data_IF_709587435110
#
_entry.id   IF_709587435110
#
_cell.length_a   1.000
_cell.length_b   1.000
_cell.length_c   1.000
_cell.angle_alpha   90.00
_cell.angle_beta   90.00
_cell.angle_gamma   90.00
#
_symmetry.space_group_name_H-M   'P 1'
#
loop_
_entity.id
_entity.type
_entity.pdbx_description
1 polymer ?
#
# COMPACT_ATOMS: atom_id res chain seq x y z
N UNK A 1 65.74 -31.34 -8.01
CA UNK A 1 63.70 -31.76 -8.47
C UNK A 1 63.46 -29.96 -7.92
N UNK A 2 63.30 -29.31 -8.28
CA UNK A 2 62.26 -28.12 -7.91
C UNK A 2 61.10 -28.29 -8.04
N UNK A 3 60.05 -27.94 -6.62
CA UNK A 3 58.85 -28.35 -6.78
C UNK A 3 58.07 -26.87 -6.53
N UNK A 4 57.13 -26.84 -8.42
CA UNK A 4 56.55 -25.37 -8.52
C UNK A 4 55.57 -25.60 -7.85
N UNK A 5 55.05 -24.72 -6.86
CA UNK A 5 54.14 -24.15 -6.13
C UNK A 5 53.34 -23.19 -7.02
N UNK A 6 52.06 -23.90 -7.22
CA UNK A 6 51.05 -23.05 -8.15
C UNK A 6 49.90 -22.11 -7.58
N UNK A 7 50.17 -20.83 -7.12
CA UNK A 7 49.66 -19.79 -6.40
C UNK A 7 48.93 -19.19 -6.89
N UNK A 8 47.45 -20.26 -6.98
CA UNK A 8 46.07 -19.78 -7.38
C UNK A 8 44.92 -18.59 -6.05
N UNK A 9 45.41 -17.50 -7.21
CA UNK A 9 44.73 -16.18 -6.81
C UNK A 9 43.29 -15.99 -6.71
N UNK A 10 42.73 -16.33 -5.99
CA UNK A 10 41.28 -16.38 -5.87
C UNK A 10 41.27 -14.95 -5.88
N UNK A 11 40.52 -14.23 -6.97
CA UNK A 11 39.55 -13.18 -7.15
C UNK A 11 38.98 -13.59 -6.68
N UNK A 12 38.66 -12.55 -5.13
CA UNK A 12 37.06 -12.39 -4.78
C UNK A 12 36.35 -10.93 -5.39
N UNK A 13 35.89 -11.50 -5.96
CA UNK A 13 34.66 -10.04 -6.28
C UNK A 13 33.82 -10.21 -5.37
N UNK A 14 34.48 -8.85 -5.02
CA UNK A 14 33.23 -7.72 -3.50
C UNK A 14 32.47 -7.33 -4.53
N UNK A 15 31.17 -8.01 -5.04
CA UNK A 15 30.22 -7.14 -5.46
C UNK A 15 29.49 -6.94 -4.12
N UNK A 16 30.06 -4.81 -4.38
CA UNK A 16 29.25 -3.83 -2.86
C UNK A 16 27.62 -4.21 -3.44
N UNK A 17 26.92 -4.84 -2.94
CA UNK A 17 25.45 -4.92 -2.58
C UNK A 17 25.32 -3.40 -2.72
N UNK A 18 24.80 -2.45 -3.81
CA UNK A 18 24.60 -1.43 -3.08
C UNK A 18 22.90 -1.39 -2.48
N UNK A 19 22.85 -1.22 -1.35
CA UNK A 19 21.51 -1.15 -0.62
C UNK A 19 20.87 -0.48 -1.75
N UNK A 20 19.45 -0.96 -1.91
CA UNK A 20 18.37 -0.43 -2.58
C UNK A 20 18.04 0.85 -1.66
N UNK A 21 17.91 2.06 -2.18
CA UNK A 21 17.45 3.52 -1.93
C UNK A 21 16.75 3.87 -2.02
N UNK A 22 15.81 5.06 -1.86
CA UNK A 22 14.52 5.51 -2.55
C UNK A 22 15.40 6.82 -3.43
N UNK A 23 14.45 7.28 -4.12
CA UNK A 23 15.39 7.69 -5.21
C UNK A 23 14.26 8.92 -5.14
N UNK A 24 14.66 10.39 -5.24
CA UNK A 24 13.62 11.35 -5.06
C UNK A 24 13.18 11.72 -6.79
N UNK A 25 12.25 11.93 -7.01
CA UNK A 25 11.56 12.68 -8.09
C UNK A 25 11.18 13.78 -8.71
N UNK A 26 10.48 13.73 -9.73
CA UNK A 26 9.47 15.51 -9.64
C UNK A 26 8.74 15.59 -8.61
N UNK A 27 8.80 16.52 -7.77
CA UNK A 27 7.97 17.05 -6.53
C UNK A 27 5.99 16.77 -7.37
N UNK A 28 5.20 16.33 -6.81
CA UNK A 28 3.68 16.71 -7.01
C UNK A 28 3.44 17.93 -6.89
N UNK A 29 2.37 18.97 -8.33
CA UNK A 29 2.61 20.31 -7.78
C UNK A 29 1.57 20.69 -6.74
N UNK A 30 0.77 20.01 -5.82
CA UNK A 30 0.28 20.50 -4.59
C UNK A 30 0.47 19.27 -3.47
N UNK A 31 1.37 19.43 -2.49
CA UNK A 31 1.49 18.62 -1.37
C UNK A 31 -0.13 18.31 -0.61
N UNK A 32 -0.39 17.07 -0.36
CA UNK A 32 -1.87 16.81 0.21
C UNK A 32 -1.39 15.52 0.95
N UNK A 33 -2.47 15.84 2.03
CA UNK A 33 -2.80 13.97 2.52
C UNK A 33 -4.21 13.46 1.84
N UNK A 34 -4.58 12.04 2.52
CA UNK A 34 -5.63 11.66 1.38
C UNK A 34 -6.07 11.65 0.21
N UNK A 35 -4.87 11.50 -0.97
CA UNK A 35 -5.44 11.80 -1.92
C UNK A 35 -5.91 10.24 -2.41
N UNK A 36 -6.47 10.32 -3.45
CA UNK A 36 -7.08 9.00 -4.22
C UNK A 36 -5.86 8.97 -5.46
N UNK A 37 -5.71 7.91 -5.51
CA UNK A 37 -4.01 7.48 -5.63
C UNK A 37 -4.24 5.73 -6.48
N UNK A 38 -3.47 5.64 -7.82
CA UNK A 38 -3.94 4.69 -8.37
C UNK A 38 -2.49 4.25 -9.56
N UNK A 39 -2.32 3.78 -9.93
CA UNK A 39 -1.01 3.35 -11.33
C UNK A 39 -2.22 2.90 -12.26
N UNK A 40 -1.92 3.15 -13.86
CA UNK A 40 -2.72 3.12 -15.00
C UNK A 40 -1.96 3.45 -16.38
N UNK A 41 -1.79 2.20 -16.99
CA UNK A 41 -1.50 2.14 -17.98
C UNK A 41 -0.15 2.88 -18.36
N UNK A 42 0.88 2.39 -17.36
CA UNK A 42 2.43 2.81 -16.94
C UNK A 42 2.54 4.29 -16.16
N UNK A 43 1.13 4.75 -16.38
CA UNK A 43 1.23 6.14 -15.28
C UNK A 43 0.76 6.24 -13.74
N UNK A 44 1.04 6.98 -13.04
CA UNK A 44 0.60 7.48 -11.65
C UNK A 44 -0.21 8.07 -11.41
N UNK A 45 -1.71 8.16 -10.55
CA UNK A 45 -2.18 9.09 -10.36
C UNK A 45 -2.46 9.47 -9.53
N UNK A 46 -2.91 11.46 -9.11
CA UNK A 46 -3.47 11.74 -7.67
C UNK A 46 -4.55 12.39 -8.10
N UNK A 47 -5.47 12.06 -7.37
CA UNK A 47 -6.55 13.14 -7.60
C UNK A 47 -7.30 13.07 -6.56
N UNK A 48 -8.38 14.67 -6.21
CA UNK A 48 -8.64 15.21 -4.77
C UNK A 48 -7.46 15.09 -3.68
N UNK A 49 -8.52 15.14 -2.10
CA UNK A 49 -7.63 15.35 -1.21
C UNK A 49 -7.70 16.46 -0.42
N UNK A 50 -6.36 16.66 0.83
CA UNK A 50 -6.75 17.81 1.20
C UNK A 50 -5.46 18.76 1.03
N UNK A 51 -5.08 19.37 0.56
CA UNK A 51 -4.08 20.18 1.01
C UNK A 51 -3.99 20.90 1.98
N UNK A 52 -2.31 21.86 1.50
CA UNK A 52 -1.64 22.39 2.71
C UNK A 52 -2.51 23.91 3.64
N UNK A 53 -3.90 24.10 3.12
CA UNK A 53 -4.70 24.79 3.37
C UNK A 53 -5.78 24.55 4.37
N UNK A 54 -6.01 23.11 3.92
CA UNK A 54 -7.01 21.93 4.71
C UNK A 54 -8.33 22.11 4.11
N UNK A 55 -8.28 22.24 2.89
CA UNK A 55 -9.26 22.42 1.94
C UNK A 55 -9.34 20.81 1.41
N UNK A 56 -10.44 20.24 1.11
CA UNK A 56 -10.74 19.47 0.12
C UNK A 56 -10.61 19.78 -0.88
N UNK A 57 -10.30 18.81 -2.06
CA UNK A 57 -9.86 19.61 -3.94
C UNK A 57 -10.65 18.31 -4.76
N UNK A 58 -10.67 18.83 -5.94
CA UNK A 58 -10.95 18.07 -6.60
C UNK A 58 -10.05 18.12 -8.17
N UNK A 59 -9.11 18.61 -7.55
CA UNK A 59 -7.68 18.52 -8.77
C UNK A 59 -7.32 16.91 -8.90
N UNK A 60 -6.91 16.82 -9.92
CA UNK A 60 -6.29 16.00 -10.71
C UNK A 60 -4.80 16.30 -11.11
N UNK A 61 -3.76 15.16 -11.37
CA UNK A 61 -2.27 15.13 -11.94
C UNK A 61 -2.22 13.49 -12.27
N UNK A 62 -1.59 13.24 -13.59
CA UNK A 62 -0.72 12.67 -14.23
C UNK A 62 0.63 12.34 -13.82
N UNK A 63 1.05 11.60 -13.05
CA UNK A 63 2.91 11.30 -13.37
C UNK A 63 3.30 10.62 -13.92
N UNK A 64 4.15 11.28 -14.84
CA UNK A 64 4.94 9.96 -16.18
C UNK A 64 6.30 9.85 -16.19
N UNK A 65 6.27 8.35 -15.34
CA UNK A 65 8.03 7.84 -14.86
C UNK A 65 8.70 8.60 -16.01
N UNK A 66 8.23 7.98 -17.32
CA UNK A 66 9.54 7.86 -18.24
C UNK A 66 10.20 9.28 -18.78
N UNK A 67 9.41 10.46 -18.61
CA UNK A 67 9.71 11.90 -18.54
C UNK A 67 10.06 12.47 -17.16
N UNK A 68 9.69 12.28 -15.98
CA UNK A 68 9.79 12.55 -14.20
C UNK A 68 8.83 13.82 -14.51
N UNK A 69 7.96 14.15 -15.24
CA UNK A 69 6.96 14.80 -14.71
C UNK A 69 5.70 14.66 -14.23
N UNK A 70 5.18 15.84 -13.77
CA UNK A 70 4.10 15.52 -13.90
C UNK A 70 2.93 16.66 -14.68
N UNK A 71 1.31 15.87 -15.06
CA UNK A 71 0.81 16.91 -16.05
C UNK A 71 -0.70 17.04 -15.04
N UNK A 72 -1.16 18.42 -15.06
CA UNK A 72 -2.80 18.08 -14.84
C UNK A 72 -3.71 18.05 -15.98
N UNK A 73 -4.43 17.25 -15.34
CA UNK A 73 -5.86 16.41 -15.59
C UNK A 73 -6.70 17.75 -15.62
N UNK A 74 -8.13 17.25 -16.32
CA UNK A 74 -9.29 17.62 -15.94
C UNK A 74 -9.50 17.10 -14.72
N UNK A 75 -10.44 18.18 -13.60
CA UNK A 75 -10.73 18.32 -12.44
C UNK A 75 -11.66 16.97 -12.19
N UNK A 76 -11.34 16.30 -11.38
CA UNK A 76 -12.89 15.38 -10.80
C UNK A 76 -14.26 16.11 -10.73
N UNK A 77 -15.14 15.51 -11.61
CA UNK A 77 -15.88 16.52 -11.61
C UNK A 77 -17.12 16.00 -10.78
N UNK A 78 -17.03 15.57 -9.61
CA UNK A 78 -17.31 15.22 -8.60
C UNK A 78 -17.28 16.32 -7.35
N UNK A 79 -17.90 16.25 -6.00
CA UNK A 79 -17.64 17.34 -4.83
C UNK A 79 -16.01 16.87 -4.91
N UNK A 80 -15.94 18.44 -4.54
CA UNK A 80 -14.59 18.38 -4.19
C UNK A 80 -14.00 17.63 -2.54
N UNK A 81 -12.91 16.45 -2.69
CA UNK A 81 -13.04 15.81 -1.12
C UNK A 81 -11.57 15.25 -0.81
N UNK A 82 -11.75 14.48 0.49
CA UNK A 82 -10.41 14.32 1.42
C UNK A 82 -11.09 12.60 1.31
N UNK A 83 -10.07 11.92 2.10
CA UNK A 83 -10.48 10.60 2.98
C UNK A 83 -11.23 9.36 1.54
N UNK A 84 -11.47 10.09 0.49
CA UNK A 84 -11.41 8.80 -0.66
C UNK A 84 -10.72 8.02 -0.92
N UNK A 85 -10.43 7.08 -2.61
CA UNK A 85 -10.13 5.79 -2.30
C UNK A 85 -10.32 5.20 -3.68
N UNK A 86 -9.16 4.86 -4.31
CA UNK A 86 -9.20 4.25 -5.66
C UNK A 86 -8.71 2.86 -6.04
N UNK A 87 -8.95 2.30 -7.20
CA UNK A 87 -8.20 1.00 -7.21
C UNK A 87 -8.36 0.97 -8.77
N UNK A 88 -7.68 0.40 -9.63
CA UNK A 88 -8.24 -0.04 -11.15
C UNK A 88 -8.31 -1.33 -11.28
N UNK A 89 -9.39 -2.07 -12.39
CA UNK A 89 -9.68 -2.78 -12.91
C UNK A 89 -9.70 -2.38 -14.11
N UNK A 90 -9.50 -3.52 -15.24
CA UNK A 90 -10.65 -3.47 -16.59
C UNK A 90 -9.71 -2.57 -17.47
N UNK A 91 -8.11 -1.57 -17.16
CA UNK A 91 -8.05 -0.70 -17.70
C UNK A 91 -8.80 0.71 -17.50
N UNK A 92 -9.47 1.22 -16.93
CA UNK A 92 -9.85 2.01 -15.86
C UNK A 92 -9.36 1.85 -14.21
N UNK A 93 -9.88 2.90 -13.89
CA UNK A 93 -9.90 3.59 -12.36
C UNK A 93 -11.62 3.85 -11.91
N UNK A 94 -11.83 2.97 -10.74
CA UNK A 94 -12.68 3.46 -9.93
C UNK A 94 -12.04 3.85 -8.52
N UNK A 95 -12.86 5.04 -8.62
CA UNK A 95 -12.83 6.00 -7.20
C UNK A 95 -14.16 6.64 -6.49
N UNK A 96 -14.22 6.56 -5.28
CA UNK A 96 -15.56 7.64 -4.84
C UNK A 96 -15.27 7.62 -3.15
N UNK A 97 -15.92 7.60 -2.73
CA UNK A 97 -16.30 8.26 -1.27
C UNK A 97 -15.76 9.45 -0.37
N UNK A 98 -15.41 8.90 0.61
CA UNK A 98 -14.60 10.24 1.05
C UNK A 98 -15.33 11.04 1.85
N UNK A 99 -15.10 12.50 2.27
CA UNK A 99 -16.03 13.89 2.39
C UNK A 99 -15.77 14.88 2.29
N UNK A 100 -16.31 16.02 1.99
CA UNK A 100 -16.42 17.38 1.40
C UNK A 100 -16.33 17.63 3.05
N UNK A 101 -16.44 19.38 3.05
CA UNK A 101 -16.40 19.72 4.47
C UNK A 101 -17.25 19.93 5.09
N UNK A 102 -18.10 19.52 4.50
CA UNK A 102 -19.41 19.67 5.91
C UNK A 102 -20.89 17.80 5.26
N UNK A 103 -19.99 16.80 4.39
CA UNK A 103 -20.65 16.01 4.46
C UNK A 103 -19.97 14.66 3.35
N UNK A 104 -20.46 13.39 3.94
CA UNK A 104 -19.63 12.38 3.70
C UNK A 104 -20.52 11.53 2.21
N UNK A 105 -19.38 10.97 1.94
CA UNK A 105 -19.79 10.77 0.24
C UNK A 105 -19.91 9.36 0.35
N UNK A 106 -20.61 8.59 -1.20
CA UNK A 106 -21.33 6.85 -0.98
C UNK A 106 -20.76 7.21 -2.76
N UNK A 107 -21.11 8.51 -3.58
CA UNK A 107 -20.84 8.21 -4.94
C UNK A 107 -19.73 7.22 -5.52
N UNK A 108 -19.75 6.42 -6.40
CA UNK A 108 -19.25 6.17 -7.31
C UNK A 108 -18.43 5.93 -8.66
N UNK A 109 -17.74 5.99 -9.13
CA UNK A 109 -17.21 6.47 -10.77
C UNK A 109 -15.99 5.94 -11.02
N UNK A 110 -16.14 5.67 -12.26
CA UNK A 110 -15.13 4.97 -13.42
C UNK A 110 -14.47 6.33 -14.03
N UNK A 111 -12.97 6.26 -14.47
CA UNK A 111 -12.02 7.30 -14.74
C UNK A 111 -11.73 6.21 -16.19
N UNK A 112 -11.42 6.65 -16.83
CA UNK A 112 -10.83 5.97 -18.44
C UNK A 112 -9.69 7.23 -18.89
N UNK A 113 -8.15 6.50 -18.63
CA UNK A 113 -7.16 7.43 -19.16
C UNK A 113 -7.12 7.55 -20.55
N UNK A 114 -7.41 6.87 -21.32
CA UNK A 114 -7.51 7.03 -22.86
C UNK A 114 -7.96 7.89 -23.22
N UNK A 115 -9.72 8.14 -23.11
CA UNK A 115 -10.63 9.73 -23.48
C UNK A 115 -10.21 10.88 -22.27
N UNK A 116 -9.61 10.55 -20.80
CA UNK A 116 -9.88 11.42 -19.75
C UNK A 116 -11.07 11.71 -19.33
N UNK A 117 -11.68 10.70 -19.25
CA UNK A 117 -13.51 10.94 -19.21
C UNK A 117 -13.64 10.26 -17.45
N UNK A 118 -14.86 11.02 -16.80
CA UNK A 118 -15.19 10.19 -15.60
C UNK A 118 -16.78 9.88 -16.07
N UNK A 119 -17.05 8.64 -15.38
CA UNK A 119 -18.12 8.41 -15.37
C UNK A 119 -18.96 8.03 -14.16
N UNK A 120 -20.07 8.82 -13.27
CA UNK A 120 -20.76 8.00 -12.77
C UNK A 120 -21.56 6.71 -12.72
N UNK A 121 -21.38 6.29 -11.58
CA UNK A 121 -21.54 5.02 -11.42
C UNK A 121 -22.76 4.31 -10.36
N UNK A 122 -23.21 3.62 -9.95
CA UNK A 122 -24.38 3.11 -9.31
C UNK A 122 -23.76 3.68 -7.46
N UNK A 123 -24.20 4.45 -6.97
CA UNK A 123 -24.15 4.42 -5.64
C UNK A 123 -23.82 3.58 -4.99
N UNK A 124 -23.06 3.90 -3.82
CA UNK A 124 -22.64 2.06 -2.89
C UNK A 124 -24.30 2.69 -1.84
N UNK A 125 -24.56 1.24 -2.38
CA UNK A 125 -26.03 0.64 -1.47
C UNK A 125 -25.35 1.01 0.65
N UNK A 126 -24.63 0.80 0.49
CA UNK A 126 -24.04 1.22 1.81
C UNK A 126 -24.46 2.85 2.71
N UNK A 127 -23.43 2.84 3.97
CA UNK A 127 -23.66 4.70 4.03
C UNK A 127 -22.09 5.13 3.27
N UNK A 128 -22.87 6.17 3.88
CA UNK A 128 -21.72 7.77 3.48
C UNK A 128 -20.35 7.35 4.12
N UNK A 129 -19.65 6.94 4.12
CA UNK A 129 -18.28 7.05 4.65
C UNK A 129 -16.77 7.81 3.94
N UNK A 130 -16.29 7.97 4.81
CA UNK A 130 -14.58 8.29 4.80
C UNK A 130 -13.96 7.36 5.38
N UNK A 131 -12.27 7.02 4.66
CA UNK A 131 -11.37 6.14 4.84
C UNK A 131 -11.64 4.88 4.78
N UNK A 132 -12.53 4.60 4.02
CA UNK A 132 -12.68 2.91 3.78
C UNK A 132 -11.44 1.99 3.28
N UNK A 133 -11.63 1.09 2.98
CA UNK A 133 -11.19 0.16 2.44
C UNK A 133 -11.38 -0.55 0.94
N UNK A 134 -10.57 -0.46 0.06
CA UNK A 134 -11.29 -0.70 -1.40
C UNK A 134 -10.02 -1.69 -2.00
N UNK A 135 -10.34 -2.34 -3.12
CA UNK A 135 -9.42 -3.35 -3.64
C UNK A 135 -10.49 -3.96 -4.70
N UNK A 136 -9.70 -4.29 -6.44
CA UNK A 136 -10.11 -4.86 -7.25
C UNK A 136 -9.28 -6.40 -7.36
N UNK A 137 -10.49 -7.39 -7.88
CA UNK A 137 -9.93 -9.11 -7.99
C UNK A 137 -11.17 -8.53 -9.51
N UNK A 138 -10.27 -9.05 -10.56
CA UNK A 138 -11.00 -9.03 -12.13
C UNK A 138 -11.86 -7.94 -12.15
N UNK A 139 -13.52 -8.71 -12.28
CA UNK A 139 -14.66 -7.78 -12.51
C UNK A 139 -15.48 -7.40 -10.89
N UNK A 140 -14.44 -7.40 -10.03
CA UNK A 140 -15.35 -7.15 -8.61
C UNK A 140 -15.00 -6.34 -8.14
N UNK A 141 -15.40 -5.36 -7.37
CA UNK A 141 -14.19 -3.99 -6.73
C UNK A 141 -15.23 -4.25 -5.05
N UNK A 142 -14.24 -4.71 -4.12
CA UNK A 142 -14.58 -5.21 -2.64
C UNK A 142 -14.44 -3.67 -2.15
N UNK A 143 -15.65 -3.20 -0.96
CA UNK A 143 -14.85 -2.12 -0.51
C UNK A 143 -15.91 -1.94 0.97
N UNK A 144 -15.52 -1.67 1.76
CA UNK A 144 -15.30 -2.37 3.63
C UNK A 144 -14.98 -1.30 4.64
N UNK A 145 -15.50 -1.25 5.61
CA UNK A 145 -14.73 -0.65 6.81
C UNK A 145 -15.06 0.87 6.61
N UNK A 146 -14.01 1.65 7.44
CA UNK A 146 -14.11 3.67 7.32
C UNK A 146 -14.78 4.05 8.41
N UNK A 147 -15.70 4.76 8.37
CA UNK A 147 -16.42 5.78 9.51
C UNK A 147 -17.67 6.19 8.03
N UNK A 148 -18.91 6.53 9.36
CA UNK A 148 -19.88 7.69 8.80
C UNK A 148 -19.79 8.28 9.97
N UNK A 149 -20.91 9.57 9.63
CA UNK A 149 -21.35 10.25 11.00
C UNK A 149 -21.41 9.42 12.48
N UNK A 150 -21.89 8.94 12.49
CA UNK A 150 -22.07 7.88 13.81
C UNK A 150 -20.70 7.37 14.54
N UNK A 151 -20.21 6.60 13.39
CA UNK A 151 -19.26 5.32 13.77
C UNK A 151 -18.54 4.34 12.88
N UNK A 152 -17.62 3.51 13.33
CA UNK A 152 -16.60 3.00 12.89
C UNK A 152 -17.50 2.18 12.19
N UNK A 153 -17.06 1.64 10.56
CA UNK A 153 -17.66 0.34 10.25
C UNK A 153 -17.32 -1.00 10.18
N UNK A 154 -17.54 -1.74 9.75
CA UNK A 154 -16.78 -3.11 9.88
C UNK A 154 -17.90 -3.77 8.36
N UNK A 155 -18.75 -3.51 7.92
CA UNK A 155 -19.61 -3.99 6.93
C UNK A 155 -18.74 -4.27 5.39
N UNK A 156 -18.81 -5.07 4.59
CA UNK A 156 -18.40 -5.25 3.38
C UNK A 156 -19.33 -5.11 2.55
N UNK A 157 -18.95 -4.44 1.14
CA UNK A 157 -19.83 -4.85 -0.05
C UNK A 157 -19.02 -5.23 -1.26
N UNK A 158 -19.35 -5.52 -2.30
CA UNK A 158 -18.74 -5.97 -3.38
C UNK A 158 -19.74 -5.35 -4.80
N UNK A 159 -19.04 -4.70 -5.12
CA UNK A 159 -19.64 -4.00 -6.82
C UNK A 159 -19.26 -4.82 -7.80
N UNK A 160 -20.18 -5.19 -9.44
CA UNK A 160 -20.02 -6.04 -10.15
C UNK A 160 -19.87 -4.86 -11.17
N UNK A 161 -18.88 -4.75 -11.92
CA UNK A 161 -18.43 -3.59 -12.95
C UNK A 161 -19.38 -4.12 -14.22
N UNK A 162 -19.70 -5.41 -14.20
CA UNK A 162 -20.90 -5.84 -15.52
C UNK A 162 -22.06 -5.31 -15.25
N UNK A 163 -22.76 -5.60 -14.50
CA UNK A 163 -23.88 -5.41 -13.74
C UNK A 163 -23.78 -3.47 -13.10
N UNK A 164 -23.08 -2.86 -13.00
CA UNK A 164 -23.44 -1.70 -11.93
C UNK A 164 -24.33 -1.89 -11.03
N UNK A 165 -24.20 -2.74 -10.35
CA UNK A 165 -25.13 -3.00 -8.74
C UNK A 165 -23.83 -3.27 -7.74
N UNK A 166 -24.33 -3.15 -6.47
CA UNK A 166 -23.57 -3.65 -5.35
C UNK A 166 -24.26 -4.37 -4.64
N UNK A 167 -23.46 -5.07 -3.77
CA UNK A 167 -24.22 -6.63 -3.20
C UNK A 167 -23.54 -6.34 -1.33
N UNK A 168 -23.75 -6.55 -0.75
CA UNK A 168 -23.37 -6.87 0.47
C UNK A 168 -22.99 -8.44 1.00
N UNK A 169 -21.59 -8.11 1.48
CA UNK A 169 -20.63 -9.41 1.96
C UNK A 169 -21.18 -9.14 3.53
N UNK A 170 -20.63 -10.41 4.19
CA UNK A 170 -20.07 -10.84 5.45
C UNK A 170 -18.96 -9.60 5.69
N UNK A 171 -19.36 -9.00 7.23
CA UNK A 171 -18.81 -8.06 7.92
C UNK A 171 -17.38 -9.14 8.44
N UNK A 172 -16.80 -7.79 8.30
CA UNK A 172 -15.20 -8.33 9.10
C UNK A 172 -15.13 -8.29 10.98
N UNK A 173 -15.06 -10.22 10.83
CA UNK A 173 -15.18 -10.41 12.60
C UNK A 173 -14.29 -9.89 13.34
N UNK A 174 -13.50 -8.80 13.52
CA UNK A 174 -12.65 -7.68 13.96
C UNK A 174 -13.84 -6.59 14.36
N UNK A 175 -13.18 -5.49 14.90
CA UNK A 175 -13.68 -4.64 15.50
C UNK A 175 -14.22 -3.50 13.98
N UNK A 176 -14.81 -2.72 14.44
CA UNK A 176 -15.00 -2.13 13.59
C UNK A 176 -14.22 -0.93 13.56
N UNK A 177 -13.63 -0.46 12.28
CA UNK A 177 -12.63 0.83 12.16
C UNK A 177 -12.33 1.51 11.17
N UNK A 178 -11.60 2.57 11.25
CA UNK A 178 -11.26 4.05 9.36
C UNK A 178 -9.42 3.58 9.51
N UNK A 179 -9.35 3.93 8.50
CA UNK A 179 -7.82 4.15 7.58
C UNK A 179 -6.93 2.46 8.04
N UNK A 180 -7.93 1.48 7.50
CA UNK A 180 -7.57 0.06 7.67
C UNK A 180 -6.53 0.27 6.63
N UNK A 181 -5.69 -0.88 6.80
CA UNK A 181 -5.18 -1.33 5.75
C UNK A 181 -5.31 -2.66 4.92
N UNK A 182 -5.03 -2.69 3.67
CA UNK A 182 -5.92 -3.71 2.77
C UNK A 182 -5.18 -3.83 1.42
N UNK A 183 -4.66 -4.49 0.66
CA UNK A 183 -4.21 -5.15 -0.46
C UNK A 183 -4.85 -6.84 -1.45
N UNK A 184 -4.73 -6.57 -2.54
CA UNK A 184 -4.41 -8.10 -3.40
C UNK A 184 -3.58 -9.21 -2.78
N UNK A 185 -3.74 -10.14 -2.33
CA UNK A 185 -2.29 -10.53 -2.49
C UNK A 185 -2.13 -12.18 -2.68
N UNK A 186 -1.74 -12.63 -3.84
CA UNK A 186 -2.35 -13.88 -4.55
C UNK A 186 -3.58 -14.26 -5.13
N UNK A 187 -4.55 -12.96 -5.38
CA UNK A 187 -5.53 -13.13 -5.61
C UNK A 187 -6.17 -12.90 -4.79
N UNK A 188 -5.77 -12.84 -3.86
CA UNK A 188 -7.09 -12.84 -2.71
C UNK A 188 -7.18 -11.44 -1.78
N UNK A 189 -8.71 -10.96 -0.80
CA UNK A 189 -8.86 -10.07 -0.73
C UNK A 189 -8.11 -10.19 1.28
N UNK A 190 -7.15 -9.41 1.16
CA UNK A 190 -6.62 -9.11 2.90
C UNK A 190 -7.33 -7.31 3.50
N UNK A 191 -7.31 -7.65 4.51
CA UNK A 191 -7.82 -6.50 5.11
C UNK A 191 -7.23 -6.22 6.67
N UNK A 192 -7.16 -5.58 7.56
CA UNK A 192 -6.61 -5.04 8.58
C UNK A 192 -6.12 -3.55 9.54
N UNK A 193 -5.64 -4.16 10.75
CA UNK A 193 -5.21 -2.46 10.83
C UNK A 193 -5.73 -1.57 11.20
N UNK A 194 -5.46 -0.24 11.53
CA UNK A 194 -6.32 0.89 11.23
C UNK A 194 -6.80 0.62 12.87
N UNK A 195 -7.67 1.88 12.92
CA UNK A 195 -8.19 1.96 14.31
C UNK A 195 -9.65 2.08 14.99
N UNK A 196 -10.13 1.99 15.73
CA UNK A 196 -11.72 2.39 16.13
C UNK A 196 -11.95 2.51 17.43
N UNK A 197 -12.41 4.24 17.29
CA UNK A 197 -12.19 4.75 18.98
C UNK A 197 -11.19 5.50 19.21
N UNK A 198 -10.23 4.96 20.22
CA UNK A 198 -8.92 5.06 20.80
C UNK A 198 -7.73 4.09 20.40
N UNK A 199 -8.50 2.70 19.85
CA UNK A 199 -7.59 2.23 20.06
C UNK A 199 -7.16 1.64 17.99
N UNK A 200 -5.48 1.61 18.10
CA UNK A 200 -5.56 0.68 16.99
C UNK A 200 -4.64 -0.66 16.92
N UNK A 201 -5.42 -1.09 15.64
CA UNK A 201 -5.32 -2.66 15.53
C UNK A 201 -3.97 -3.00 14.69
N UNK A 202 -4.08 -4.08 15.21
CA UNK A 202 -2.84 -5.45 14.85
C UNK A 202 -3.46 -6.70 14.11
N UNK A 203 -4.49 -6.69 14.15
CA UNK A 203 -5.07 -8.05 13.54
C UNK A 203 -5.54 -7.69 11.84
N UNK A 204 -5.48 -8.64 11.33
CA UNK A 204 -5.08 -8.98 9.96
C UNK A 204 -5.93 -10.49 9.57
N UNK A 205 -7.59 -9.93 8.80
CA UNK A 205 -7.59 -10.97 8.05
C UNK A 205 -7.69 -11.33 6.12
N UNK A 206 -8.15 -12.52 6.24
CA UNK A 206 -8.11 -12.85 4.61
C UNK A 206 -9.78 -13.26 4.85
N UNK A 207 -10.05 -12.61 3.57
CA UNK A 207 -11.72 -12.55 2.46
C UNK A 207 -11.64 -13.52 1.95
N UNK A 208 -12.74 -15.18 1.95
CA UNK A 208 -12.95 -16.27 0.55
C UNK A 208 -14.24 -15.33 0.05
N UNK A 209 -13.56 -15.05 -0.96
CA UNK A 209 -14.34 -14.16 -2.03
C UNK A 209 -16.06 -15.26 -2.69
N UNK A 210 -15.69 -16.64 -2.81
CA UNK A 210 -16.36 -17.45 -3.05
C UNK A 210 -17.46 -17.77 -2.48
N UNK A 211 -16.05 -18.13 -1.13
CA UNK A 211 -17.68 -19.17 0.61
C UNK A 211 -17.99 -17.40 0.97
N UNK A 212 -17.70 -15.99 0.95
CA UNK A 212 -18.16 -14.82 1.79
C UNK A 212 -17.78 -14.85 3.13
N UNK A 213 -16.70 -15.23 3.11
CA UNK A 213 -15.92 -15.87 4.75
C UNK A 213 -14.63 -15.63 5.05
N UNK A 214 -14.96 -14.38 6.52
CA UNK A 214 -13.63 -14.37 7.25
C UNK A 214 -12.36 -15.47 7.41
N UNK A 215 -11.48 -15.55 7.78
CA UNK A 215 -9.97 -16.01 8.30
C UNK A 215 -9.35 -15.22 8.77
N UNK A 216 -9.11 -15.20 10.62
CA UNK A 216 -8.01 -14.33 11.16
C UNK A 216 -6.98 -14.68 10.23
N UNK A 217 -5.99 -14.23 9.95
CA UNK A 217 -4.72 -13.98 10.00
C UNK A 217 -3.38 -14.02 11.49
N UNK A 218 -2.11 -13.83 10.83
CA UNK A 218 -0.85 -13.81 11.58
C UNK A 218 -0.92 -12.53 12.05
N UNK A 219 -1.45 -11.59 13.31
CA UNK A 219 -0.94 -10.49 13.68
C UNK A 219 0.18 -9.46 12.91
N UNK A 220 0.19 -8.67 12.53
CA UNK A 220 1.20 -7.52 11.78
C UNK A 220 2.41 -7.60 13.31
N UNK A 221 3.25 -7.68 13.17
CA UNK A 221 4.52 -8.27 14.33
C UNK A 221 5.14 -6.35 14.66
N UNK A 222 4.90 -5.76 14.01
CA UNK A 222 5.40 -4.03 13.91
C UNK A 222 4.65 -3.35 14.86
N UNK A 223 4.78 -2.30 15.20
CA UNK A 223 4.30 -1.09 16.02
C UNK A 223 2.65 -1.41 15.12
N UNK A 224 1.37 -1.22 16.62
CA UNK A 224 0.60 -0.70 15.35
C UNK A 224 0.08 0.19 14.50
N UNK A 225 -0.53 0.35 13.95
CA UNK A 225 -0.71 1.22 12.76
C UNK A 225 -1.97 1.83 12.23
N UNK A 226 -2.03 3.30 12.18
CA UNK A 226 -3.04 3.53 11.01
C UNK A 226 -2.59 4.90 10.11
N UNK A 227 -3.61 5.02 8.87
CA UNK A 227 -3.68 5.97 8.07
C UNK A 227 -2.47 6.11 7.15
N UNK A 228 -1.55 5.02 7.31
CA UNK A 228 -0.15 4.57 6.18
C UNK A 228 -0.69 4.55 4.30
N UNK A 229 -0.15 3.93 3.52
CA UNK A 229 -0.07 3.58 2.18
C UNK A 229 -0.27 1.97 1.97
N UNK A 230 -0.62 1.62 1.57
CA UNK A 230 -0.48 0.10 1.18
C UNK A 230 -0.43 -0.16 -0.23
N UNK A 231 0.14 -0.88 -1.05
CA UNK A 231 -0.01 -1.27 -2.46
C UNK A 231 0.20 -3.18 -2.55
N UNK A 232 0.09 -3.44 -3.63
CA UNK A 232 0.48 -4.99 -3.85
C UNK A 232 1.45 -5.72 -5.41
N UNK A 233 2.19 -6.42 -5.46
CA UNK A 233 3.37 -6.34 -6.01
C UNK A 233 3.70 -7.49 -6.19
N UNK A 234 3.97 -8.54 -7.44
CA UNK A 234 4.28 -9.91 -7.42
C UNK A 234 3.49 -11.01 -6.78
N UNK A 235 2.61 -10.86 -6.46
CA UNK A 235 1.96 -11.99 -5.32
C UNK A 235 1.83 -11.50 -3.77
N UNK A 236 2.54 -10.20 -3.65
CA UNK A 236 2.67 -9.72 -2.03
C UNK A 236 1.71 -8.67 -1.63
N UNK A 237 1.38 -8.74 -0.36
CA UNK A 237 1.10 -7.47 -0.27
C UNK A 237 1.77 -6.13 0.72
N UNK A 238 2.12 -5.07 0.28
CA UNK A 238 2.88 -3.84 1.18
C UNK A 238 2.29 -3.30 1.76
N UNK A 239 2.74 -2.73 3.36
CA UNK A 239 2.10 -1.30 4.05
C UNK A 239 3.04 -0.16 4.45
N UNK A 240 2.78 0.54 3.96
CA UNK A 240 4.13 1.56 4.00
C UNK A 240 3.41 3.16 4.85
N UNK A 241 4.60 3.50 5.61
CA UNK A 241 4.15 4.57 6.56
C UNK A 241 2.67 4.72 7.69
N UNK A 242 2.29 5.71 8.06
CA UNK A 242 1.48 5.69 8.74
C UNK A 242 1.97 5.99 10.47
N UNK A 243 0.97 6.21 11.08
CA UNK A 243 0.85 6.92 12.43
C UNK A 243 0.75 5.56 13.48
N UNK A 244 1.66 5.29 14.30
CA UNK A 244 1.66 4.43 15.30
C UNK A 244 0.78 4.98 16.39
N UNK A 245 1.26 4.25 17.65
CA UNK A 245 0.39 4.23 18.84
C UNK A 245 0.47 5.42 19.12
N UNK A 246 -1.21 5.99 19.69
CA UNK A 246 -1.37 7.12 20.37
C UNK A 246 -1.49 7.98 19.39
N UNK A 247 -1.38 7.15 17.77
CA UNK A 247 -1.79 8.45 16.74
C UNK A 247 -0.48 9.24 16.64
N UNK A 248 0.20 8.99 16.65
CA UNK A 248 2.01 9.62 16.91
C UNK A 248 2.57 9.21 16.19
N UNK A 249 3.56 10.06 14.69
CA UNK A 249 4.49 9.67 14.06
C UNK A 249 5.50 8.58 14.64
N UNK A 250 5.64 7.88 14.00
CA UNK A 250 6.62 6.74 13.80
C UNK A 250 7.96 7.32 13.70
N UNK A 251 9.25 6.61 14.22
CA UNK A 251 10.67 7.50 14.41
C UNK A 251 11.27 7.26 12.61
N UNK A 252 10.93 5.95 12.26
CA UNK A 252 11.00 5.85 10.89
C UNK A 252 9.65 5.70 9.92
N UNK A 253 9.83 5.50 8.40
CA UNK A 253 8.72 5.06 7.77
C UNK A 253 9.06 3.77 6.95
N UNK A 254 8.49 2.64 7.73
CA UNK A 254 8.73 1.83 7.91
C UNK A 254 7.54 1.11 6.71
N UNK A 255 8.30 -0.37 5.94
CA UNK A 255 7.62 -0.51 4.95
C UNK A 255 7.74 -1.95 5.47
N UNK A 256 6.41 -2.81 4.97
CA UNK A 256 6.51 -4.23 5.27
C UNK A 256 5.86 -4.82 4.44
N UNK A 257 6.46 -6.13 4.09
CA UNK A 257 5.75 -6.99 2.83
C UNK A 257 4.97 -8.19 3.73
N UNK A 258 3.74 -8.16 3.47
CA UNK A 258 2.62 -9.48 3.75
C UNK A 258 2.96 -11.13 2.30
N UNK A 259 3.32 -11.83 2.73
CA UNK A 259 3.62 -13.11 2.24
C UNK A 259 2.18 -13.89 2.36
N UNK A 260 1.28 -13.88 1.12
CA UNK A 260 -0.02 -14.61 1.43
C UNK A 260 0.21 -16.51 2.06
N UNK A 261 1.53 -17.24 0.99
CA UNK A 261 1.77 -18.08 0.93
C UNK A 261 1.89 -18.93 2.36
N UNK A 262 2.41 -17.98 2.88
CA UNK A 262 3.12 -18.72 4.48
C UNK A 262 2.75 -17.48 5.61
N UNK A 263 1.93 -16.75 5.07
CA UNK A 263 0.99 -15.94 6.48
C UNK A 263 2.34 -15.45 7.23
N UNK A 264 3.08 -14.77 6.37
CA UNK A 264 4.32 -14.20 7.32
C UNK A 264 4.26 -12.97 6.52
N UNK A 265 5.07 -11.99 7.97
CA UNK A 265 5.10 -10.50 7.45
C UNK A 265 7.51 -10.44 7.76
N UNK A 266 7.66 -9.58 6.51
CA UNK A 266 8.69 -9.29 6.67
C UNK A 266 9.36 -7.66 6.56
N UNK A 267 9.89 -6.91 7.51
CA UNK A 267 10.45 -5.24 7.34
C UNK A 267 11.08 -5.35 5.70
N UNK A 268 11.00 -4.09 5.34
CA UNK A 268 11.98 -3.92 3.92
C UNK A 268 12.23 -2.20 4.49
N UNK A 269 13.37 -1.54 3.86
CA UNK A 269 13.84 -0.26 3.88
C UNK A 269 13.08 0.04 4.20
N UNK A 270 12.71 1.26 5.03
CA UNK A 270 12.13 2.23 5.39
C UNK A 270 11.78 3.36 4.42
N UNK A 271 11.13 4.08 3.84
CA UNK A 271 11.10 5.80 3.68
C UNK A 271 11.84 6.61 4.24
N UNK A 272 12.82 7.64 3.56
CA UNK A 272 13.28 8.61 4.35
C UNK A 272 12.68 9.27 5.22
N UNK A 273 13.50 9.46 6.53
CA UNK A 273 12.92 10.55 7.94
C UNK A 273 11.63 9.73 8.47
N UNK A 274 11.01 10.69 8.81
CA UNK A 274 10.04 10.00 10.09
C UNK A 274 8.53 9.33 9.45
N UNK A 275 7.59 8.68 9.68
CA UNK A 275 6.47 8.41 9.21
C UNK A 275 5.69 9.42 8.68
N UNK A 276 4.57 9.54 8.09
CA UNK A 276 3.79 10.54 7.57
C UNK A 276 2.42 9.41 7.06
N UNK A 277 1.30 10.60 8.20
CA UNK A 277 -0.31 10.41 8.04
C UNK A 277 -0.84 10.18 6.62
N UNK A 278 -1.12 9.67 6.50
CA UNK A 278 -2.20 9.43 5.65
C UNK A 278 -1.26 9.92 3.70
N UNK A 279 -0.18 9.28 3.25
CA UNK A 279 0.54 9.23 2.52
C UNK A 279 -0.68 9.01 0.98
N UNK A 280 0.35 9.39 -0.27
CA UNK A 280 0.00 8.58 -1.26
C UNK A 280 0.86 7.26 -1.67
N UNK A 281 0.44 6.42 -2.61
CA UNK A 281 1.69 5.60 -3.19
C UNK A 281 0.82 5.09 -4.71
N UNK A 282 1.46 4.67 -5.03
CA UNK A 282 1.20 3.90 -6.31
C UNK A 282 2.31 3.15 -7.23
N UNK A 283 2.37 1.91 -7.76
CA UNK A 283 3.00 1.09 -8.59
C UNK A 283 3.65 1.29 -9.63
N UNK A 284 4.73 1.26 -10.42
CA UNK A 284 4.89 1.34 -11.96
C UNK A 284 5.85 0.56 -11.71
N UNK A 285 6.10 -0.12 -13.02
CA UNK A 285 7.13 -1.05 -13.30
C UNK A 285 7.98 -1.31 -12.48
N UNK A 286 7.63 -2.41 -11.24
CA UNK A 286 8.20 -2.92 -10.17
C UNK A 286 9.01 -1.97 -8.99
N UNK A 287 8.52 -0.60 -9.51
CA UNK A 287 8.93 0.94 -8.44
C UNK A 287 7.76 1.15 -7.59
N UNK A 288 7.50 1.25 -6.16
CA UNK A 288 6.83 1.97 -5.62
C UNK A 288 7.41 3.42 -5.71
N UNK A 289 5.97 4.12 -6.02
CA UNK A 289 6.13 5.72 -5.41
C UNK A 289 5.15 6.41 -4.51
N UNK A 290 5.82 7.12 -3.94
CA UNK A 290 5.32 7.74 -3.11
C UNK A 290 5.72 8.89 -2.26
N UNK A 291 4.02 9.40 -1.80
CA UNK A 291 4.43 10.94 -1.80
C UNK A 291 3.53 11.59 -0.75
N UNK A 292 3.25 13.10 -0.44
CA UNK A 292 2.65 13.94 0.27
C UNK A 292 2.17 13.18 1.85
N UNK A 293 1.04 13.05 2.12
CA UNK A 293 0.92 13.03 3.28
C UNK A 293 1.14 13.89 4.35
N UNK A 294 1.08 13.85 6.21
CA UNK A 294 1.19 14.63 6.79
C UNK A 294 2.52 14.33 7.27
N UNK A 295 3.39 15.21 7.52
CA UNK A 295 4.44 14.93 8.64
C UNK A 295 4.42 15.66 9.31
N UNK A 296 4.01 15.00 10.90
CA UNK A 296 3.58 15.61 11.94
C UNK A 296 4.31 15.82 12.57
N UNK A 297 5.57 15.59 12.48
CA UNK A 297 7.11 15.92 13.24
C UNK A 297 7.28 17.44 12.86
N UNK A 298 7.07 17.51 11.70
CA UNK A 298 7.55 19.19 11.02
C UNK A 298 5.97 19.52 10.91
N UNK A 299 5.09 19.26 11.01
CA UNK A 299 3.77 20.02 10.52
C UNK A 299 3.46 20.66 9.56
N UNK A 300 4.36 19.91 8.52
CA UNK A 300 4.05 20.23 6.91
C UNK A 300 3.47 18.84 5.83
N UNK A 301 3.08 19.56 5.03
CA UNK A 301 2.63 18.97 3.84
C UNK A 301 3.08 18.42 3.21
N UNK A 302 4.14 17.55 3.25
CA UNK A 302 5.53 17.36 1.72
C UNK A 302 4.62 16.92 0.06
N UNK A 303 5.28 17.69 -0.51
CA UNK A 303 5.27 17.22 -2.17
C UNK A 303 5.92 16.48 -2.59
N UNK A 304 7.30 15.97 -1.73
CA UNK A 304 7.97 15.00 -2.92
C UNK A 304 7.68 13.91 -2.74
N UNK A 305 8.33 13.57 -4.28
CA UNK A 305 7.84 11.82 -4.67
C UNK A 305 9.11 11.21 -4.35
N UNK A 306 9.07 10.00 -3.89
CA UNK A 306 10.28 9.16 -3.80
C UNK A 306 9.74 8.03 -4.82
N UNK A 307 10.54 7.01 -5.35
CA UNK A 307 10.40 5.80 -5.61
C UNK A 307 11.18 4.93 -4.83
N UNK A 308 10.97 3.81 -4.59
CA UNK A 308 11.71 2.32 -4.51
C UNK A 308 11.71 1.10 -5.25
N UNK A 309 13.20 0.60 -5.83
CA UNK A 309 12.41 -1.00 -6.85
C UNK A 309 12.38 -2.21 -5.67
N UNK A 310 10.87 -2.05 -5.27
CA UNK A 310 10.87 -2.83 -4.45
C UNK A 310 11.09 -4.56 -4.93
N UNK A 311 10.86 -4.87 -6.29
CA UNK A 311 11.83 -6.05 -6.86
C UNK A 311 12.84 -6.47 -6.36
N UNK A 312 13.56 -5.20 -7.00
CA UNK A 312 15.26 -5.82 -6.44
C UNK A 312 15.86 -6.00 -5.05
N UNK A 313 14.68 -4.97 -3.97
CA UNK A 313 14.80 -5.86 -2.70
C UNK A 313 14.52 -6.74 -2.41
N UNK A 314 13.04 -6.99 -3.02
CA UNK A 314 12.86 -8.32 -2.88
C UNK A 314 13.47 -9.63 -3.37
N UNK A 315 14.32 -9.16 -4.28
CA UNK A 315 15.79 -10.26 -4.18
C UNK A 315 17.12 -10.26 -3.69
N UNK A 316 17.34 -9.13 -2.96
CA UNK A 316 18.58 -9.24 -2.48
C UNK A 316 17.86 -9.45 -0.43
N UNK A 317 16.44 -9.79 -0.13
CA UNK A 317 16.19 -9.84 0.88
C UNK A 317 15.77 -11.69 1.19
N UNK A 318 15.66 -11.85 -0.55
CA UNK A 318 15.39 -13.95 -0.56
C UNK A 318 16.64 -13.97 -0.48
N UNK A 319 17.65 -13.80 -1.21
CA UNK A 319 19.05 -14.43 -1.15
C UNK A 319 19.65 -14.37 0.33
N UNK A 320 19.57 -12.98 0.72
CA UNK A 320 20.09 -13.04 2.39
C UNK A 320 19.27 -14.14 3.38
N UNK A 321 18.39 -14.47 3.45
CA UNK A 321 17.62 -15.15 4.14
C UNK A 321 18.12 -16.50 3.66
N UNK A 322 17.92 -17.36 1.98
CA UNK A 322 18.66 -18.36 1.62
C UNK A 322 20.27 -18.52 2.44
N UNK A 323 20.87 -17.22 2.35
CA UNK A 323 22.42 -17.49 2.86
C UNK A 323 22.07 -18.18 4.14
N UNK A 324 21.65 -17.11 5.29
CA UNK A 324 21.21 -17.17 6.57
C UNK A 324 21.35 -18.46 6.60
N UNK A 325 20.26 -19.29 5.59
CA UNK A 325 19.92 -20.54 6.31
C UNK A 325 20.68 -22.01 5.24
N UNK A 326 21.30 -21.32 4.78
CA UNK A 326 22.37 -22.67 4.06
C UNK A 326 22.80 -23.34 5.48
N UNK A 327 23.04 -24.82 4.58
CA UNK A 327 23.80 -25.71 4.98
C UNK A 327 24.99 -26.24 4.67
N UNK A 328 25.79 -26.09 4.94
CA UNK A 328 27.08 -26.71 4.61
C UNK A 328 27.85 -27.88 4.98
N UNK A 329 27.89 -28.88 4.01
CA UNK A 329 28.58 -30.07 4.77
C UNK A 329 29.47 -30.32 5.20
N UNK A 330 30.58 -30.36 6.12
CA UNK A 330 31.35 -30.42 6.99
C UNK A 330 32.26 -31.31 5.88
N UNK A 331 33.41 -30.80 5.58
CA UNK A 331 34.54 -31.57 5.15
C UNK A 331 34.97 -32.29 6.06
N UNK A 332 34.80 -33.10 7.22
CA UNK A 332 35.02 -33.81 7.67
C UNK A 332 34.10 -35.32 7.96
N UNK A 333 34.29 -36.27 7.90
CA UNK A 333 33.85 -37.75 8.15
C UNK A 333 32.12 -37.85 7.94
N UNK A 334 31.66 -37.73 6.61
CA UNK A 334 30.51 -38.15 6.42
C UNK A 334 29.13 -37.63 6.80
N UNK A 335 29.44 -36.62 8.24
CA UNK A 335 27.92 -35.72 8.96
C UNK A 335 27.75 -35.28 8.35
N UNK A 336 26.56 -34.63 7.97
CA UNK A 336 26.03 -32.56 8.07
C UNK A 336 25.65 -32.56 9.07
N UNK A 337 26.27 -31.10 9.28
CA UNK A 337 26.28 -30.40 10.79
C UNK A 337 25.20 -29.09 10.23
N UNK A 338 24.65 -29.07 10.92
CA UNK A 338 23.66 -27.73 10.86
C UNK A 338 23.83 -26.27 12.19
N UNK A 339 24.71 -25.34 11.54
CA UNK A 339 24.54 -24.55 12.62
C UNK A 339 23.66 -23.19 12.33
N UNK A 340 22.40 -23.33 13.42
CA UNK A 340 21.43 -22.11 12.97
C UNK A 340 22.16 -20.55 13.91
N UNK A 341 22.42 -19.94 13.29
CA UNK A 341 22.55 -18.69 13.98
C UNK A 341 22.06 -18.35 15.05
N UNK A 342 22.01 -18.27 16.22
CA UNK A 342 21.20 -17.59 17.38
C UNK A 342 21.15 -16.41 17.50
N UNK A 343 21.56 -15.30 16.88
CA UNK A 343 22.03 -14.20 17.06
C UNK A 343 21.02 -13.40 16.88
N UNK A 344 19.68 -13.59 17.25
CA UNK A 344 18.62 -12.63 17.80
C UNK A 344 18.57 -11.68 19.25
#
# INVERSE_FOLDING_TARGET
MMKKYLLTLLILSSTSLLAQSWVAKADVPIGRHHPITFALNGKGYAITGTDSTGQPTDDAFEYNPTTNTWNVLTDFPGLARSFGIGTTANGKAYLGFGATASAYLKDFWSFDPTTGTYTQLANCDCSSRRHPAMISIGNRIYVGLGNDDYSDKKDWWVYSIDNNTWTQLADLPGSARHHPYMFNAGGEVFAGLGHGGQTIFKDWYKLDTAMNTWTAMSQFPGEARVAGTQFNMDGYGFILSGDGDNHSYMDTGEMWRYNPANDTWLQFPPHPGKSRWAPGSFVINNEVFFFGGVNRFTSTYPNDLLSFDVAAATMDLDEEIMENNFVYPSPANHFISWEFDKSV
#
